data_IF_064440564942
#
_entry.id   IF_064440564942
#
_cell.length_a   1.000
_cell.length_b   1.000
_cell.length_c   1.000
_cell.angle_alpha   90.00
_cell.angle_beta   90.00
_cell.angle_gamma   90.00
#
_symmetry.space_group_name_H-M   'P 1'
#
loop_
_entity.id
_entity.type
_entity.pdbx_description
1 polymer ?
#
# COMPACT_ATOMS: atom_id res chain seq x y z
N UNK A 1 4.00 19.72 -7.50
CA UNK A 1 4.74 20.04 -5.44
C UNK A 1 4.59 21.82 -5.27
N UNK A 2 6.26 21.86 -5.77
CA UNK A 2 6.49 23.49 -5.42
C UNK A 2 5.33 24.46 -5.61
N UNK A 3 4.99 24.78 -6.64
CA UNK A 3 3.78 25.50 -6.64
C UNK A 3 2.70 25.76 -5.48
N UNK A 4 2.37 24.51 -5.36
CA UNK A 4 1.38 24.02 -4.33
C UNK A 4 1.61 23.77 -2.70
N UNK A 5 3.12 23.87 -2.39
CA UNK A 5 3.62 24.41 -1.39
C UNK A 5 3.99 26.18 -1.04
N UNK A 6 4.47 26.62 -2.14
CA UNK A 6 4.50 27.98 -2.36
C UNK A 6 2.95 28.27 -1.98
N UNK A 7 1.83 27.96 -1.96
CA UNK A 7 0.65 28.51 -2.05
C UNK A 7 0.00 27.92 -0.52
N UNK A 8 0.43 27.18 -0.08
CA UNK A 8 0.17 26.54 1.28
C UNK A 8 0.79 27.05 2.33
N UNK A 9 0.25 28.07 2.97
CA UNK A 9 1.19 28.82 3.67
C UNK A 9 1.07 28.23 5.21
N UNK A 10 0.50 27.76 5.61
CA UNK A 10 -0.28 27.32 7.12
C UNK A 10 -0.16 25.78 7.16
N UNK A 11 0.54 25.18 6.42
CA UNK A 11 0.88 23.52 6.76
C UNK A 11 1.53 23.20 8.12
N UNK A 12 0.50 23.09 9.05
CA UNK A 12 0.99 22.30 10.65
C UNK A 12 1.29 20.73 10.19
N UNK A 13 1.43 20.71 9.49
CA UNK A 13 1.45 18.61 9.62
C UNK A 13 1.93 18.31 8.21
N UNK A 14 3.36 17.68 8.06
CA UNK A 14 3.54 17.40 6.65
C UNK A 14 4.27 16.01 7.05
N UNK A 15 3.25 15.29 6.33
CA UNK A 15 3.76 13.81 5.76
C UNK A 15 4.85 13.61 4.79
N UNK A 16 5.59 13.00 4.72
CA UNK A 16 6.26 12.22 3.42
C UNK A 16 6.80 11.06 3.59
N UNK A 17 6.19 10.44 2.39
CA UNK A 17 6.86 9.38 2.20
C UNK A 17 7.08 8.85 1.31
N UNK A 18 8.62 8.36 1.79
CA UNK A 18 9.81 8.73 0.77
C UNK A 18 9.86 6.76 0.18
N UNK A 19 8.99 6.22 -0.28
CA UNK A 19 8.35 5.28 -1.09
C UNK A 19 8.48 5.74 -2.52
N UNK A 20 9.71 6.51 -2.63
CA UNK A 20 9.41 6.92 -4.09
C UNK A 20 10.08 5.98 -5.02
N UNK A 21 9.27 5.38 -6.19
CA UNK A 21 9.77 4.52 -7.44
C UNK A 21 11.42 5.18 -7.92
N UNK A 22 11.83 3.98 -8.63
CA UNK A 22 13.06 4.70 -9.58
C UNK A 22 12.21 5.77 -10.51
N UNK A 23 11.53 5.55 -11.34
CA UNK A 23 10.77 6.71 -11.98
C UNK A 23 10.17 7.64 -11.56
N UNK A 24 10.34 8.06 -10.60
CA UNK A 24 9.50 9.52 -9.73
C UNK A 24 10.42 10.28 -9.55
N UNK A 25 9.70 11.63 -10.08
CA UNK A 25 10.37 12.71 -10.06
C UNK A 25 10.15 13.41 -8.57
N UNK A 26 11.14 13.06 -7.68
CA UNK A 26 10.54 14.31 -6.26
C UNK A 26 11.04 15.88 -6.33
N UNK A 27 11.80 16.34 -7.32
CA UNK A 27 12.43 17.54 -7.91
C UNK A 27 11.69 18.94 -7.31
N UNK A 28 10.50 18.42 -7.62
CA UNK A 28 9.11 19.61 -7.51
C UNK A 28 8.87 19.67 -5.59
N UNK A 29 8.99 18.53 -5.06
CA UNK A 29 9.23 18.46 -3.67
C UNK A 29 9.64 19.09 -3.01
N UNK A 30 11.05 18.35 -3.48
CA UNK A 30 12.53 18.81 -2.89
C UNK A 30 12.81 20.41 -3.03
N UNK A 31 12.20 21.64 -4.13
CA UNK A 31 12.31 22.92 -4.26
C UNK A 31 11.35 23.51 -3.39
N UNK A 32 9.82 22.46 -2.67
CA UNK A 32 9.05 22.99 -2.47
C UNK A 32 9.63 22.86 -0.66
N UNK A 33 10.10 22.31 0.31
CA UNK A 33 10.35 21.54 1.37
C UNK A 33 10.54 23.18 2.11
N UNK A 34 11.58 23.73 1.05
CA UNK A 34 11.95 25.12 1.89
C UNK A 34 10.85 26.71 2.36
N UNK A 35 9.78 26.27 1.81
CA UNK A 35 8.78 27.12 1.40
C UNK A 35 7.79 27.48 2.65
N UNK A 36 8.28 25.88 3.34
CA UNK A 36 6.83 25.63 4.64
C UNK A 36 7.93 25.75 5.61
N UNK A 37 7.06 26.20 7.05
CA UNK A 37 7.59 25.71 8.15
C UNK A 37 6.75 24.86 9.39
N UNK A 38 6.35 23.50 9.06
CA UNK A 38 5.40 22.45 9.71
C UNK A 38 5.80 22.71 11.01
N UNK A 39 4.69 22.39 12.08
CA UNK A 39 4.85 22.26 13.57
C UNK A 39 5.26 20.65 13.65
N UNK A 40 4.74 19.64 13.01
CA UNK A 40 4.89 18.22 12.83
C UNK A 40 5.32 17.69 11.64
N UNK A 41 6.46 17.15 11.61
CA UNK A 41 7.33 16.33 10.16
C UNK A 41 7.02 14.84 10.45
N UNK A 42 6.29 14.08 9.47
CA UNK A 42 6.50 12.65 9.52
C UNK A 42 6.82 11.78 8.44
N UNK A 43 7.98 11.61 8.56
CA UNK A 43 8.69 10.67 7.30
C UNK A 43 8.71 9.60 7.71
N UNK A 44 7.86 8.83 6.42
CA UNK A 44 7.69 7.20 6.24
C UNK A 44 8.63 6.76 5.24
N UNK A 45 9.78 5.78 5.60
CA UNK A 45 10.51 5.44 4.09
C UNK A 45 10.12 4.05 3.68
N UNK A 46 9.01 3.48 4.04
CA UNK A 46 8.43 2.73 3.65
C UNK A 46 9.20 1.52 4.31
N UNK A 47 8.55 -0.16 4.17
CA UNK A 47 9.64 -1.59 3.92
C UNK A 47 10.22 -1.98 2.91
N UNK A 48 11.72 -1.36 2.94
CA UNK A 48 12.37 -2.35 1.62
C UNK A 48 13.73 -2.06 0.80
N UNK A 49 13.57 -2.26 0.27
CA UNK A 49 15.54 -2.99 -0.41
C UNK A 49 15.90 -1.21 -0.94
N UNK A 50 16.22 -0.30 0.39
CA UNK A 50 17.11 0.82 0.08
C UNK A 50 16.45 2.17 -0.35
N UNK A 51 16.90 3.26 -0.43
CA UNK A 51 16.26 4.26 -1.07
C UNK A 51 16.79 4.37 -2.77
N UNK A 52 15.40 4.75 -3.42
CA UNK A 52 15.63 5.23 -4.78
C UNK A 52 16.93 6.39 -4.76
N UNK A 53 17.59 6.72 -5.93
CA UNK A 53 18.12 8.16 -6.12
C UNK A 53 17.21 9.17 -5.66
N UNK A 54 16.09 9.23 -6.14
CA UNK A 54 14.78 10.47 -5.96
C UNK A 54 14.45 10.46 -4.54
N UNK A 55 14.15 9.14 -3.72
CA UNK A 55 13.84 9.49 -2.12
C UNK A 55 15.38 9.65 -1.35
N UNK A 56 17.18 9.26 -1.79
CA UNK A 56 18.25 9.92 -1.19
C UNK A 56 18.05 11.53 -1.61
N UNK A 57 17.46 12.16 -2.63
CA UNK A 57 17.45 13.48 -2.65
C UNK A 57 16.30 13.96 -2.10
N UNK A 58 15.24 13.11 -2.00
CA UNK A 58 14.10 13.62 -0.87
C UNK A 58 14.47 14.12 0.38
N UNK A 59 15.36 13.01 0.95
CA UNK A 59 15.77 12.72 2.60
C UNK A 59 16.68 13.87 3.20
N UNK A 60 17.70 14.20 1.81
CA UNK A 60 18.79 15.04 2.05
C UNK A 60 17.97 16.45 1.58
N UNK A 61 16.70 16.87 1.32
CA UNK A 61 16.22 18.24 0.82
C UNK A 61 15.58 18.15 2.31
N UNK A 62 15.12 17.47 2.82
CA UNK A 62 14.45 17.43 4.15
C UNK A 62 15.59 17.64 5.37
N UNK A 63 16.90 16.88 5.48
CA UNK A 63 17.87 17.43 6.38
C UNK A 63 18.28 18.73 6.37
N UNK A 64 17.93 19.35 5.28
CA UNK A 64 18.81 20.63 4.45
C UNK A 64 17.84 21.74 5.47
N UNK A 65 16.59 21.50 5.46
CA UNK A 65 15.42 22.46 6.05
C UNK A 65 15.13 22.22 7.41
N UNK A 66 15.59 20.73 7.75
CA UNK A 66 15.19 20.61 9.71
C UNK A 66 15.66 21.67 10.46
N UNK A 67 17.21 22.40 9.75
CA UNK A 67 17.78 23.36 10.93
C UNK A 67 16.77 24.89 10.69
N UNK A 68 16.05 24.75 9.67
CA UNK A 68 15.28 26.21 9.03
C UNK A 68 14.24 26.38 9.30
N UNK A 69 13.57 25.08 10.06
CA UNK A 69 12.23 25.00 10.35
C UNK A 69 11.88 25.21 11.96
N UNK A 70 11.33 26.59 12.11
CA UNK A 70 11.20 27.29 13.34
C UNK A 70 10.18 27.02 14.13
N UNK A 71 9.29 26.15 13.64
CA UNK A 71 7.76 25.81 14.44
C UNK A 71 7.53 24.40 14.52
N UNK A 72 8.91 23.95 13.97
CA UNK A 72 8.82 22.21 14.12
C UNK A 72 9.17 21.77 15.70
N UNK A 73 7.99 21.38 16.10
CA UNK A 73 7.69 20.98 17.57
C UNK A 73 8.06 19.35 17.37
N UNK A 74 7.46 18.77 16.50
CA UNK A 74 7.38 16.78 16.60
C UNK A 74 8.08 16.31 15.20
N UNK A 75 8.94 15.76 15.33
CA UNK A 75 9.20 15.04 14.05
C UNK A 75 9.21 13.54 14.32
N UNK A 76 8.74 12.92 13.41
CA UNK A 76 8.44 11.15 13.46
C UNK A 76 9.17 10.36 12.76
N UNK A 77 9.78 9.12 12.53
CA UNK A 77 10.23 8.90 11.56
C UNK A 77 9.73 7.40 11.81
N UNK A 78 8.59 6.59 10.94
CA UNK A 78 8.83 5.84 10.48
C UNK A 78 9.43 4.81 9.65
N UNK A 79 9.95 3.88 10.20
CA UNK A 79 10.54 2.31 9.53
C UNK A 79 12.17 3.06 9.53
N UNK A 80 12.89 2.87 8.65
CA UNK A 80 14.70 2.25 8.52
C UNK A 80 15.42 3.59 8.57
N UNK A 81 14.60 4.52 8.61
CA UNK A 81 15.73 6.11 8.54
C UNK A 81 16.33 5.69 10.17
N UNK A 82 16.20 5.48 10.70
CA UNK A 82 16.74 5.56 11.93
C UNK A 82 18.19 5.22 11.19
N UNK A 83 18.41 4.66 10.65
CA UNK A 83 20.05 4.12 10.69
C UNK A 83 20.75 5.13 10.03
N UNK A 84 20.47 6.33 9.11
CA UNK A 84 20.98 7.49 9.00
C UNK A 84 21.46 8.53 9.89
N UNK A 85 22.28 8.48 10.08
CA UNK A 85 23.42 9.84 10.97
C UNK A 85 22.63 11.21 10.67
N UNK A 86 23.28 11.59 9.57
CA UNK A 86 22.55 12.42 8.92
C UNK A 86 21.66 13.78 9.22
N UNK A 87 20.58 12.39 9.55
CA UNK A 87 19.19 12.60 9.64
C UNK A 87 19.36 13.29 11.13
N UNK A 88 19.85 12.59 11.87
CA UNK A 88 19.94 12.54 13.27
C UNK A 88 20.75 13.76 13.74
N UNK A 89 21.63 14.02 13.42
CA UNK A 89 22.71 15.38 12.98
C UNK A 89 21.82 16.77 12.42
N UNK A 90 21.05 16.16 11.30
CA UNK A 90 20.39 17.65 11.44
C UNK A 90 19.22 18.14 12.23
N UNK A 91 18.38 16.78 12.97
CA UNK A 91 17.53 17.54 14.07
C UNK A 91 18.31 17.42 15.47
N UNK A 92 19.39 17.65 15.30
CA UNK A 92 20.33 18.36 16.57
C UNK A 92 20.48 19.29 16.71
N UNK A 93 20.30 20.22 15.49
CA UNK A 93 20.46 21.34 14.91
C UNK A 93 18.92 21.76 15.26
N UNK A 94 18.22 21.60 14.95
CA UNK A 94 16.47 21.69 15.25
C UNK A 94 16.37 22.73 16.31
N UNK A 95 16.02 24.51 16.22
CA UNK A 95 16.10 25.04 17.11
C UNK A 95 14.39 24.85 17.90
N UNK A 96 13.86 24.29 18.12
CA UNK A 96 12.29 24.23 18.25
C UNK A 96 11.83 22.55 18.10
N UNK A 97 12.31 21.89 18.45
CA UNK A 97 11.95 20.06 17.88
C UNK A 97 12.06 19.69 19.68
N UNK A 98 10.98 19.48 20.22
CA UNK A 98 10.80 18.83 21.55
C UNK A 98 10.74 17.85 21.67
N UNK A 99 9.88 17.05 20.46
CA UNK A 99 9.50 15.27 20.51
C UNK A 99 9.95 14.53 19.48
N UNK A 100 11.07 13.82 19.55
CA UNK A 100 11.26 13.06 18.52
C UNK A 100 10.53 11.57 18.26
N UNK A 101 10.23 11.00 17.63
CA UNK A 101 9.18 9.55 17.57
C UNK A 101 9.57 8.90 16.81
N UNK A 102 10.17 7.96 17.33
CA UNK A 102 10.59 6.69 16.30
C UNK A 102 9.95 5.05 16.79
N UNK A 103 9.43 4.81 15.17
CA UNK A 103 8.91 3.39 14.90
C UNK A 103 10.27 2.75 14.65
N UNK A 104 10.13 1.61 15.52
CA UNK A 104 10.94 0.76 15.62
C UNK A 104 10.44 -0.78 15.46
N UNK A 105 10.34 -1.12 13.68
CA UNK A 105 9.45 -1.79 13.16
C UNK A 105 10.30 -3.61 12.82
N UNK A 106 11.90 -3.16 12.96
CA UNK A 106 12.58 -4.26 12.76
C UNK A 106 13.35 -4.70 14.32
N UNK A 107 13.17 -3.72 15.16
CA UNK A 107 13.67 -4.35 16.52
C UNK A 107 15.24 -4.52 15.75
N UNK A 108 15.63 -3.29 15.73
CA UNK A 108 17.53 -3.32 15.15
C UNK A 108 17.87 -2.73 15.98
N UNK A 109 16.98 -2.12 17.57
CA UNK A 109 17.48 -0.94 18.38
C UNK A 109 18.06 -2.41 19.38
N UNK A 110 19.33 -2.68 19.44
CA UNK A 110 19.96 -3.33 20.41
C UNK A 110 20.69 -2.87 21.69
N UNK A 111 21.31 -1.66 21.01
CA UNK A 111 22.41 -0.49 21.88
C UNK A 111 21.50 0.76 21.43
N UNK A 112 22.09 1.29 22.32
CA UNK A 112 21.48 3.39 22.05
C UNK A 112 22.64 2.72 20.76
N UNK A 113 21.96 3.33 19.63
CA UNK A 113 22.60 4.27 18.38
C UNK A 113 23.49 5.40 18.46
N UNK A 114 24.69 5.61 17.84
CA UNK A 114 25.49 6.55 18.36
C UNK A 114 24.55 8.12 17.75
N UNK A 115 23.96 7.64 16.23
CA UNK A 115 22.49 8.74 15.94
C UNK A 115 21.85 9.18 17.02
N UNK A 116 20.95 8.62 18.08
CA UNK A 116 20.06 8.65 19.00
C UNK A 116 21.31 9.34 20.33
N UNK A 117 22.51 9.43 20.31
CA UNK A 117 23.18 10.67 21.33
C UNK A 117 23.40 11.25 20.79
N UNK A 118 23.77 11.83 19.06
CA UNK A 118 23.75 12.74 18.24
C UNK A 118 22.42 14.03 19.12
N UNK A 119 21.11 13.45 18.40
CA UNK A 119 20.03 14.28 18.95
C UNK A 119 20.23 14.35 20.04
N UNK A 120 20.20 13.58 21.38
CA UNK A 120 20.33 14.29 22.72
C UNK A 120 21.18 15.52 22.88
N UNK A 121 21.86 15.87 22.12
CA UNK A 121 22.66 16.91 22.28
C UNK A 121 21.97 17.75 22.33
N UNK A 122 20.29 18.09 21.23
CA UNK A 122 19.66 19.10 21.08
C UNK A 122 18.81 19.76 22.63
N UNK A 123 19.40 20.98 22.67
CA UNK A 123 18.94 22.13 23.65
C UNK A 123 17.78 21.69 23.98
N UNK A 124 16.71 21.85 23.35
CA UNK A 124 15.29 21.99 23.08
C UNK A 124 14.59 20.47 22.91
N UNK A 125 15.12 19.38 23.24
CA UNK A 125 14.95 18.08 22.75
C UNK A 125 14.32 17.74 24.31
N UNK A 126 13.01 17.40 24.62
CA UNK A 126 12.26 17.13 25.79
C UNK A 126 11.97 15.48 25.68
N UNK A 127 11.68 14.68 24.60
CA UNK A 127 11.68 13.51 24.88
C UNK A 127 12.15 12.77 23.63
N UNK A 128 12.14 11.66 23.56
CA UNK A 128 12.54 10.60 22.55
C UNK A 128 11.39 9.46 22.39
N UNK A 129 9.98 9.47 22.18
CA UNK A 129 9.50 8.57 22.03
C UNK A 129 9.79 6.74 20.64
N UNK A 130 9.90 5.86 21.80
CA UNK A 130 10.10 4.91 21.31
C UNK A 130 8.37 3.80 20.98
N UNK A 131 7.98 3.97 19.18
CA UNK A 131 6.92 3.35 19.44
C UNK A 131 6.89 1.45 18.74
N UNK A 132 6.67 0.80 19.78
CA UNK A 132 6.88 -0.37 19.19
C UNK A 132 5.68 -0.65 18.32
N UNK A 133 6.14 -1.56 17.09
CA UNK A 133 4.72 -1.96 16.35
C UNK A 133 4.01 -3.47 16.81
N UNK A 134 3.13 -3.65 16.28
CA UNK A 134 2.63 -4.75 17.31
C UNK A 134 3.19 -5.50 15.95
N UNK A 135 3.70 -6.95 16.70
CA UNK A 135 4.26 -7.86 15.83
C UNK A 135 3.53 -9.48 15.67
N UNK A 136 3.60 -10.39 14.62
CA UNK A 136 3.45 -11.21 14.93
C UNK A 136 3.61 -12.57 15.67
N UNK A 137 3.08 -12.72 16.25
CA UNK A 137 2.86 -14.22 17.36
C UNK A 137 4.34 -14.68 17.20
N UNK A 138 4.40 -15.04 16.18
CA UNK A 138 5.80 -16.19 15.69
C UNK A 138 7.27 -15.59 16.66
N UNK A 139 7.09 -14.07 16.80
CA UNK A 139 8.52 -13.38 17.26
C UNK A 139 8.69 -12.71 18.45
N UNK A 140 7.21 -12.80 18.60
CA UNK A 140 7.23 -11.75 20.28
C UNK A 140 8.49 -12.12 21.28
N UNK A 141 8.52 -13.41 21.47
CA UNK A 141 9.51 -13.84 22.51
C UNK A 141 11.16 -12.86 22.46
N UNK A 142 11.68 -13.11 21.32
CA UNK A 142 12.80 -12.73 20.73
C UNK A 142 12.45 -11.04 21.08
N UNK A 143 11.72 -10.41 20.28
CA UNK A 143 11.43 -9.24 19.68
C UNK A 143 11.20 -8.57 21.75
N UNK A 144 10.83 -9.14 22.68
CA UNK A 144 10.70 -8.53 24.08
C UNK A 144 11.92 -8.61 24.55
N UNK A 145 12.50 -9.92 24.20
CA UNK A 145 14.08 -10.01 25.04
C UNK A 145 14.52 -8.68 24.47
N UNK A 146 14.73 -8.07 22.36
CA UNK A 146 15.58 -7.06 22.58
C UNK A 146 14.97 -5.96 22.91
N UNK A 147 13.71 -5.58 22.45
CA UNK A 147 13.02 -4.30 23.73
C UNK A 147 13.53 -3.94 24.85
N UNK A 148 13.47 -4.87 25.77
CA UNK A 148 14.43 -4.98 27.47
C UNK A 148 15.58 -4.65 27.12
N UNK A 149 16.37 -5.56 26.24
CA UNK A 149 17.81 -4.81 26.62
C UNK A 149 18.34 -3.52 26.11
N UNK A 150 17.41 -3.00 25.19
CA UNK A 150 17.47 -1.77 24.60
C UNK A 150 17.12 -0.61 25.52
N UNK A 151 16.03 -1.08 26.31
CA UNK A 151 15.36 0.14 26.98
C UNK A 151 16.18 -0.20 29.00
N UNK A 152 17.04 -1.48 29.31
CA UNK A 152 17.49 -1.58 30.13
C UNK A 152 19.27 -0.29 29.56
N UNK A 153 19.71 -0.66 28.39
CA UNK A 153 20.60 0.31 28.11
C UNK A 153 20.57 1.94 28.14
N UNK A 154 19.26 2.35 27.66
CA UNK A 154 18.53 3.32 27.84
C UNK A 154 18.75 4.17 29.25
N UNK A 155 18.16 3.28 30.33
CA UNK A 155 18.08 3.68 31.82
C UNK A 155 19.55 3.84 32.32
N UNK A 156 20.80 2.91 32.30
CA UNK A 156 21.44 2.94 32.42
C UNK A 156 22.50 4.55 31.96
N UNK A 157 22.22 4.80 30.97
CA UNK A 157 22.40 6.61 30.46
C UNK A 157 21.89 7.16 31.23
N UNK A 158 22.37 8.32 31.84
CA UNK A 158 22.06 9.17 32.85
C UNK A 158 21.11 10.18 31.69
N UNK A 159 21.51 10.73 30.63
CA UNK A 159 20.82 11.50 29.90
C UNK A 159 19.90 11.15 28.58
N UNK A 160 19.80 9.85 28.41
CA UNK A 160 19.21 8.89 27.92
C UNK A 160 17.99 8.57 28.56
N UNK A 161 17.95 8.47 29.52
CA UNK A 161 17.20 7.76 31.00
C UNK A 161 15.67 9.04 30.99
N UNK A 162 16.45 10.37 31.09
CA UNK A 162 15.44 11.53 30.74
C UNK A 162 14.72 11.73 29.80
N UNK A 163 15.09 11.10 28.44
CA UNK A 163 14.76 11.60 27.41
C UNK A 163 13.41 10.51 26.99
N UNK A 164 14.08 9.51 26.98
CA UNK A 164 13.10 8.19 26.55
C UNK A 164 12.21 7.87 27.37
N UNK A 165 10.79 7.74 26.42
CA UNK A 165 9.58 7.41 26.64
C UNK A 165 9.25 5.91 25.74
N UNK A 166 8.93 5.00 26.31
CA UNK A 166 8.52 3.90 26.05
C UNK A 166 7.24 3.67 25.38
N UNK A 167 6.30 3.78 24.37
CA UNK A 167 5.25 3.42 24.25
C UNK A 167 4.88 1.70 23.75
N UNK A 168 4.28 0.96 24.45
CA UNK A 168 3.85 -0.30 24.06
C UNK A 168 2.72 -0.06 23.33
N UNK A 169 2.31 0.06 22.10
CA UNK A 169 1.14 -0.33 21.31
C UNK A 169 0.06 -1.50 21.52
N UNK A 170 0.89 -2.61 22.58
CA UNK A 170 0.22 -3.76 22.87
C UNK A 170 -1.38 -4.11 22.26
N UNK A 171 -2.60 -2.77 23.14
CA UNK A 171 -3.26 -2.98 22.92
C UNK A 171 -4.51 -1.98 22.00
N UNK A 172 -3.87 -1.08 20.70
CA UNK A 172 -4.43 -0.10 20.17
C UNK A 172 -4.84 0.37 21.18
N UNK A 173 -4.06 1.51 22.14
CA UNK A 173 -4.34 2.49 22.34
C UNK A 173 -4.17 3.63 21.41
N UNK A 174 -5.35 4.30 21.59
CA UNK A 174 -5.24 5.41 20.52
C UNK A 174 -3.99 6.21 21.30
N UNK A 175 -2.60 6.26 21.05
CA UNK A 175 -1.40 6.64 22.22
C UNK A 175 -2.44 8.33 22.05
N UNK A 176 -2.70 8.45 23.68
CA UNK A 176 -3.14 9.72 24.33
C UNK A 176 -1.75 10.50 23.24
N UNK A 177 -2.08 11.29 22.27
CA UNK A 177 -1.33 12.57 21.76
C UNK A 177 -1.83 13.83 22.63
N UNK A 178 -0.98 13.75 23.94
CA UNK A 178 -1.86 14.88 24.40
C UNK A 178 -1.82 16.37 23.49
N UNK A 179 -1.58 16.17 22.27
CA UNK A 179 -1.91 17.33 21.53
C UNK A 179 -3.42 17.52 21.39
N UNK A 180 -3.89 18.43 21.71
CA UNK A 180 -5.30 18.87 21.50
C UNK A 180 -5.82 18.36 20.11
N UNK A 181 -6.90 17.49 20.00
CA UNK A 181 -7.09 17.22 18.47
C UNK A 181 -7.04 18.35 17.55
N UNK A 182 -5.89 17.92 16.60
CA UNK A 182 -6.48 19.39 15.37
C UNK A 182 -7.50 19.07 15.16
N UNK A 183 -8.79 19.97 15.24
CA UNK A 183 -10.08 20.03 14.51
C UNK A 183 -9.81 19.91 12.72
N UNK A 184 -10.35 18.89 11.95
CA UNK A 184 -10.38 18.52 11.23
C UNK A 184 -11.19 19.45 10.19
N UNK A 185 -10.82 20.85 9.59
CA UNK A 185 -11.41 21.76 8.93
C UNK A 185 -11.31 20.70 7.36
N UNK A 186 -12.60 20.48 7.26
CA UNK A 186 -12.87 20.14 6.00
C UNK A 186 -13.60 21.12 4.73
N UNK A 187 -12.46 21.20 3.71
CA UNK A 187 -12.37 22.58 2.65
C UNK A 187 -13.65 22.76 2.69
N UNK A 188 -14.16 23.74 2.52
CA UNK A 188 -15.57 23.83 2.32
C UNK A 188 -15.77 24.24 1.21
N UNK A 189 -15.09 24.78 -0.25
CA UNK A 189 -15.17 24.05 -1.96
C UNK A 189 -15.24 22.56 -2.05
N UNK A 190 -15.19 21.79 -1.17
CA UNK A 190 -15.33 20.24 -1.53
C UNK A 190 -16.28 19.58 -1.18
N UNK A 191 -17.40 20.48 -0.21
CA UNK A 191 -18.58 20.04 0.11
C UNK A 191 -19.48 21.24 -0.74
N UNK A 192 -18.87 21.95 -1.53
CA UNK A 192 -19.91 22.58 -2.17
C UNK A 192 -19.60 22.21 -4.06
N UNK A 193 -18.66 21.35 -4.13
CA UNK A 193 -19.08 20.52 -5.13
C UNK A 193 -18.13 19.06 -5.47
N UNK A 194 -19.32 18.38 -5.03
CA UNK A 194 -19.66 16.75 -4.83
C UNK A 194 -18.69 16.26 -5.27
N UNK A 195 -18.91 16.62 -7.17
CA UNK A 195 -18.24 15.75 -7.83
C UNK A 195 -16.34 15.82 -8.36
N UNK A 196 -16.23 17.02 -7.75
CA UNK A 196 -14.57 17.29 -7.93
C UNK A 196 -14.32 16.35 -6.83
N UNK A 197 -15.15 16.75 -5.26
CA UNK A 197 -14.55 15.85 -4.37
C UNK A 197 -14.71 14.28 -4.57
N UNK A 198 -15.53 13.86 -5.51
CA UNK A 198 -15.83 12.64 -5.63
C UNK A 198 -14.05 11.67 -6.87
N UNK A 199 -13.75 13.32 -7.02
CA UNK A 199 -12.92 13.23 -8.64
C UNK A 199 -11.55 13.00 -7.79
N UNK A 200 -11.72 13.47 -6.52
CA UNK A 200 -10.27 13.83 -5.72
C UNK A 200 -10.32 12.62 -4.57
N UNK A 201 -10.98 12.05 -4.11
CA UNK A 201 -11.55 10.60 -3.34
C UNK A 201 -10.88 9.84 -4.09
N UNK A 202 -11.49 9.37 -5.68
CA UNK A 202 -11.48 8.15 -6.11
C UNK A 202 -9.87 8.08 -6.54
N UNK A 203 -9.04 9.17 -7.05
CA UNK A 203 -7.79 9.13 -6.80
C UNK A 203 -6.79 8.70 -5.70
N UNK A 204 -7.57 9.04 -4.66
CA UNK A 204 -6.87 8.71 -3.22
C UNK A 204 -7.40 7.20 -3.11
N UNK A 205 -8.33 6.81 -3.08
CA UNK A 205 -8.58 5.26 -3.25
C UNK A 205 -8.17 4.83 -4.64
N UNK A 206 -7.85 4.91 -5.39
CA UNK A 206 -6.96 4.31 -6.93
C UNK A 206 -5.83 3.86 -5.95
N UNK A 207 -4.69 5.25 -5.70
CA UNK A 207 -3.58 4.98 -5.09
C UNK A 207 -3.75 3.92 -3.57
N UNK A 208 -4.61 3.91 -2.76
CA UNK A 208 -4.71 2.94 -1.78
C UNK A 208 -4.53 2.12 -2.25
N UNK A 209 -5.74 1.41 -2.91
CA UNK A 209 -6.21 -0.15 -3.32
C UNK A 209 -5.40 -0.51 -4.50
N UNK A 210 -5.03 -0.11 -5.46
CA UNK A 210 -4.29 -0.52 -6.70
C UNK A 210 -2.84 -0.47 -6.35
N UNK A 211 -2.53 -1.97 -5.84
CA UNK A 211 -1.28 -2.20 -5.98
C UNK A 211 -0.73 -2.31 -7.54
N UNK A 212 0.12 -2.03 -7.63
CA UNK A 212 1.21 -2.27 -8.75
C UNK A 212 1.54 -3.55 -9.31
N UNK A 213 0.50 -4.54 -10.67
CA UNK A 213 0.39 -5.56 -10.35
C UNK A 213 1.87 -6.11 -10.95
N UNK A 214 2.83 -5.28 -11.62
CA UNK A 214 4.37 -5.35 -11.64
C UNK A 214 4.99 -6.44 -10.03
N UNK A 215 5.09 -5.21 -9.12
CA UNK A 215 5.65 -5.18 -7.62
C UNK A 215 4.45 -5.96 -7.16
N UNK A 216 3.43 -6.85 -7.39
CA UNK A 216 3.23 -7.78 -6.94
C UNK A 216 3.44 -9.45 -6.21
N UNK A 217 4.82 -9.39 -6.65
CA UNK A 217 5.98 -10.66 -6.30
C UNK A 217 6.09 -9.97 -5.29
N UNK A 218 7.06 -9.10 -4.93
CA UNK A 218 7.19 -8.50 -3.81
C UNK A 218 6.69 -8.38 -2.57
N UNK A 219 5.17 -7.67 -2.43
CA UNK A 219 4.42 -7.79 -1.19
C UNK A 219 3.49 -8.01 -1.42
N UNK A 220 2.80 -9.41 -0.99
CA UNK A 220 1.44 -9.65 -0.76
C UNK A 220 0.76 -8.59 -0.27
N UNK A 221 -0.65 -8.59 -0.75
CA UNK A 221 -1.53 -7.31 -0.56
C UNK A 221 -1.69 -7.17 1.31
N UNK A 222 -1.33 -6.58 1.82
CA UNK A 222 -1.59 -5.87 3.04
C UNK A 222 -3.32 -5.85 3.11
N UNK A 223 -4.07 -6.66 3.95
CA UNK A 223 -5.12 -6.54 4.60
C UNK A 223 -6.17 -5.06 4.47
N UNK A 224 -4.76 -4.64 4.94
CA UNK A 224 -5.37 -2.87 5.56
C UNK A 224 -6.16 -1.90 4.22
N UNK A 225 -5.97 -2.55 3.05
CA UNK A 225 -6.44 -1.74 2.02
C UNK A 225 -8.42 -1.80 2.37
N UNK A 226 -8.24 -3.22 3.03
CA UNK A 226 -9.98 -2.80 2.64
C UNK A 226 -10.27 -2.01 4.05
N UNK A 227 -9.85 -2.39 4.75
CA UNK A 227 -10.42 -1.01 6.44
C UNK A 227 -10.99 -0.05 5.88
N UNK A 228 -9.75 0.87 4.85
CA UNK A 228 -10.30 2.39 4.17
C UNK A 228 -11.58 2.56 3.53
N UNK A 229 -12.22 0.98 2.94
CA UNK A 229 -13.52 1.20 2.40
C UNK A 229 -14.40 1.18 3.67
N UNK A 230 -14.40 0.72 4.89
CA UNK A 230 -15.32 0.23 5.79
C UNK A 230 -15.46 1.64 6.93
N UNK A 231 -14.54 2.65 5.93
CA UNK A 231 -14.77 4.43 7.16
C UNK A 231 -15.96 4.77 6.96
N UNK A 232 -16.48 5.03 5.40
CA UNK A 232 -17.61 5.57 4.89
C UNK A 232 -18.52 4.98 4.02
N UNK A 233 -19.55 5.48 3.74
CA UNK A 233 -20.44 4.82 2.84
C UNK A 233 -19.49 5.43 1.43
N UNK A 234 -19.14 7.08 1.71
CA UNK A 234 -18.54 7.92 0.24
C UNK A 234 -16.97 6.75 -0.01
N UNK A 235 -16.54 6.26 0.53
CA UNK A 235 -15.36 5.59 0.59
C UNK A 235 -15.44 3.84 -0.08
N UNK A 236 -16.53 3.56 0.46
CA UNK A 236 -17.22 2.13 0.05
C UNK A 236 -17.59 2.51 -1.66
N UNK A 237 -18.29 3.26 -1.63
CA UNK A 237 -18.85 3.69 -3.46
C UNK A 237 -17.94 3.68 -4.24
N UNK A 238 -16.82 4.92 -3.84
CA UNK A 238 -15.74 5.27 -4.55
C UNK A 238 -14.82 3.97 -4.96
N UNK A 239 -14.11 3.56 -3.80
CA UNK A 239 -13.12 2.76 -3.52
C UNK A 239 -13.79 1.41 -4.53
N UNK A 240 -15.05 0.86 -4.49
CA UNK A 240 -15.32 -0.37 -5.24
C UNK A 240 -14.99 -0.93 -5.98
N UNK A 241 -15.11 -0.11 -7.26
CA UNK A 241 -14.61 -0.47 -8.34
C UNK A 241 -13.06 -0.47 -8.32
N UNK A 242 -11.87 0.15 -7.69
CA UNK A 242 -10.63 -0.76 -7.86
C UNK A 242 -10.36 -1.60 -6.88
N UNK A 243 -11.21 -2.06 -5.78
CA UNK A 243 -11.15 -3.08 -4.95
C UNK A 243 -11.21 -4.78 -5.90
N UNK A 244 -12.26 -4.16 -6.61
CA UNK A 244 -12.91 -5.66 -7.92
C UNK A 244 -12.10 -5.68 -8.97
N UNK A 245 -10.83 -4.69 -9.62
CA UNK A 245 -10.80 -4.37 -10.53
C UNK A 245 -9.65 -5.21 -11.15
N UNK A 246 -9.06 -5.85 -9.92
CA UNK A 246 -7.74 -6.69 -10.49
C UNK A 246 -7.66 -7.52 -9.43
N UNK A 247 -8.98 -8.74 -9.26
CA UNK A 247 -9.20 -9.95 -7.78
C UNK A 247 -7.62 -10.90 -8.69
N UNK A 248 -6.88 -11.32 -7.05
CA UNK A 248 -6.48 -12.42 -7.35
C UNK A 248 -7.09 -13.26 -6.07
N UNK A 249 -7.46 -14.43 -6.74
CA UNK A 249 -7.84 -15.31 -6.10
C UNK A 249 -7.15 -16.70 -5.75
N UNK A 250 -6.17 -16.73 -4.33
CA UNK A 250 -5.35 -17.68 -4.28
C UNK A 250 -5.14 -19.48 -3.90
N UNK A 251 -6.44 -19.18 -3.36
CA UNK A 251 -7.49 -20.14 -2.36
C UNK A 251 -8.71 -20.88 -3.14
N UNK A 252 -8.65 -21.66 -2.93
CA UNK A 252 -10.24 -22.89 -3.12
C UNK A 252 -11.64 -21.29 -2.56
N UNK A 253 -11.27 -21.35 -0.58
CA UNK A 253 -12.08 -20.18 -0.19
C UNK A 253 -11.93 -19.11 -0.57
N UNK A 254 -10.88 -18.13 -1.33
CA UNK A 254 -11.12 -17.35 -1.98
C UNK A 254 -12.31 -17.50 -2.93
N UNK A 255 -12.00 -18.31 -3.92
CA UNK A 255 -12.52 -18.01 -5.29
C UNK A 255 -14.17 -18.81 -4.78
N UNK A 256 -14.76 -19.03 -3.70
CA UNK A 256 -15.93 -19.99 -3.28
C UNK A 256 -16.74 -18.87 -2.89
N UNK A 257 -15.57 -17.45 -1.74
CA UNK A 257 -16.57 -16.63 -1.62
C UNK A 257 -16.48 -15.69 -2.46
N UNK A 258 -15.85 -15.22 -3.52
CA UNK A 258 -15.65 -14.43 -4.69
C UNK A 258 -17.02 -14.45 -5.24
N UNK A 259 -17.30 -16.01 -5.45
CA UNK A 259 -18.27 -16.29 -6.28
C UNK A 259 -19.48 -16.41 -6.12
N UNK A 260 -19.69 -16.55 -4.36
CA UNK A 260 -20.58 -16.29 -3.63
C UNK A 260 -21.21 -14.41 -4.13
N UNK A 261 -20.09 -13.78 -3.30
CA UNK A 261 -20.73 -12.54 -3.93
C UNK A 261 -20.88 -12.09 -4.84
N UNK A 262 -19.82 -12.48 -6.16
CA UNK A 262 -20.38 -12.20 -7.13
C UNK A 262 -22.24 -12.60 -7.69
N UNK A 263 -22.45 -14.10 -7.35
CA UNK A 263 -23.82 -14.41 -7.29
C UNK A 263 -24.71 -13.60 -6.52
N UNK A 264 -24.37 -12.92 -5.42
CA UNK A 264 -25.38 -11.97 -4.60
C UNK A 264 -25.30 -10.40 -5.34
N UNK A 265 -24.52 -10.25 -5.90
CA UNK A 265 -24.64 -8.82 -6.30
C UNK A 265 -23.67 -8.52 -7.83
N UNK A 266 -24.25 -9.40 -8.79
CA UNK A 266 -23.93 -9.38 -10.01
C UNK A 266 -23.53 -8.12 -10.51
N UNK A 267 -23.86 -6.88 -10.42
CA UNK A 267 -23.14 -5.73 -10.87
C UNK A 267 -21.55 -5.60 -10.39
N UNK A 268 -21.30 -6.10 -9.84
CA UNK A 268 -19.67 -5.97 -9.09
C UNK A 268 -18.79 -6.59 -10.49
N UNK A 269 -19.32 -7.38 -11.32
CA UNK A 269 -18.22 -8.08 -12.12
C UNK A 269 -18.36 -7.04 -13.40
N UNK A 270 -19.08 -5.77 -13.22
CA UNK A 270 -18.50 -5.13 -14.37
C UNK A 270 -17.54 -4.11 -14.01
N UNK A 271 -16.45 -4.86 -12.89
CA UNK A 271 -15.24 -3.48 -12.18
C UNK A 271 -14.32 -4.80 -12.72
N UNK A 272 -14.46 -5.82 -12.96
CA UNK A 272 -13.43 -7.13 -12.74
C UNK A 272 -12.77 -6.50 -14.31
N UNK A 273 -11.55 -6.41 -14.20
CA UNK A 273 -10.73 -5.83 -15.54
C UNK A 273 -9.62 -7.15 -16.09
N UNK A 274 -9.13 -7.57 -15.07
CA UNK A 274 -7.81 -8.56 -14.89
C UNK A 274 -8.31 -10.02 -13.97
N UNK A 275 -7.94 -10.62 -13.83
CA UNK A 275 -8.62 -12.09 -12.62
C UNK A 275 -7.34 -13.12 -13.05
N UNK A 276 -6.89 -13.26 -12.02
CA UNK A 276 -5.79 -13.71 -11.60
C UNK A 276 -5.91 -15.41 -10.97
N UNK A 277 -6.26 -16.46 -11.16
CA UNK A 277 -6.71 -17.54 -10.60
C UNK A 277 -5.67 -18.37 -10.05
N UNK A 278 -5.41 -18.70 -8.86
CA UNK A 278 -4.29 -19.81 -8.50
C UNK A 278 -5.27 -20.84 -7.67
N UNK A 279 -4.35 -22.32 -8.00
CA UNK A 279 -4.91 -23.37 -7.47
C UNK A 279 -6.40 -23.25 -7.31
N UNK A 280 -7.15 -23.32 -8.47
CA UNK A 280 -8.52 -23.32 -8.29
C UNK A 280 -8.84 -25.06 -8.59
N UNK A 281 -9.71 -25.27 -8.12
CA UNK A 281 -9.99 -27.01 -7.87
C UNK A 281 -11.77 -26.85 -7.41
N UNK A 282 -12.41 -25.11 -8.29
CA UNK A 282 -14.15 -25.35 -7.99
C UNK A 282 -14.14 -24.48 -9.27
N UNK A 283 -14.66 -25.69 -10.28
CA UNK A 283 -15.21 -25.44 -11.64
C UNK A 283 -16.30 -24.60 -11.66
N UNK A 284 -17.14 -24.88 -10.77
CA UNK A 284 -18.82 -24.29 -10.97
C UNK A 284 -18.16 -22.71 -9.67
N UNK A 285 -17.43 -22.10 -9.12
CA UNK A 285 -17.11 -21.09 -8.34
C UNK A 285 -16.71 -20.22 -9.77
N UNK A 286 -15.45 -21.13 -10.60
CA UNK A 286 -14.72 -19.99 -11.83
C UNK A 286 -15.75 -19.87 -12.84
N UNK A 287 -16.37 -20.58 -12.73
CA UNK A 287 -17.83 -20.60 -13.99
C UNK A 287 -18.59 -19.33 -13.97
N UNK A 288 -18.89 -19.33 -12.48
CA UNK A 288 -19.89 -18.08 -11.83
C UNK A 288 -18.93 -16.44 -12.34
N UNK A 289 -18.00 -16.42 -11.62
CA UNK A 289 -16.60 -15.74 -11.92
C UNK A 289 -16.33 -14.99 -13.27
N UNK A 290 -16.25 -15.91 -13.96
CA UNK A 290 -16.08 -15.41 -15.49
C UNK A 290 -17.04 -14.99 -16.09
N UNK A 291 -18.97 -16.04 -15.74
CA UNK A 291 -19.79 -15.16 -16.35
C UNK A 291 -20.34 -14.14 -16.10
N UNK A 292 -19.99 -13.31 -14.72
CA UNK A 292 -19.99 -12.22 -14.19
C UNK A 292 -19.34 -10.88 -14.86
N UNK A 293 -17.94 -11.30 -15.10
CA UNK A 293 -16.69 -10.25 -15.37
C UNK A 293 -17.08 -10.00 -16.95
N UNK A 294 -17.82 -8.79 -17.55
CA UNK A 294 -18.41 -8.38 -18.75
C UNK A 294 -17.16 -7.48 -19.22
N UNK A 295 -16.44 -6.85 -18.49
CA UNK A 295 -15.32 -6.18 -18.81
C UNK A 295 -14.09 -6.77 -18.67
N UNK A 296 -13.70 -8.28 -18.73
CA UNK A 296 -12.53 -8.77 -18.79
C UNK A 296 -11.24 -8.53 -19.68
N UNK A 297 -10.56 -7.94 -19.26
CA UNK A 297 -9.37 -7.77 -20.28
C UNK A 297 -8.40 -8.86 -20.27
N UNK A 298 -7.82 -9.41 -19.06
CA UNK A 298 -6.93 -10.51 -19.05
C UNK A 298 -7.72 -11.54 -18.51
N UNK A 299 -7.20 -12.91 -18.30
CA UNK A 299 -7.57 -13.90 -17.68
C UNK A 299 -6.06 -14.57 -17.33
N UNK A 300 -5.88 -14.59 -15.96
CA UNK A 300 -4.80 -15.71 -15.21
C UNK A 300 -5.07 -17.16 -14.58
N UNK A 301 -4.57 -17.53 -15.14
CA UNK A 301 -4.44 -19.04 -14.55
C UNK A 301 -3.12 -19.62 -14.11
N UNK A 302 -2.84 -20.01 -12.80
CA UNK A 302 -2.02 -20.99 -12.44
C UNK A 302 -2.09 -22.27 -11.52
N UNK A 303 -2.13 -23.27 -11.63
CA UNK A 303 -2.51 -24.24 -11.18
C UNK A 303 -3.60 -24.51 -10.77
N UNK A 304 -4.55 -24.22 -12.14
CA UNK A 304 -6.08 -24.30 -11.81
C UNK A 304 -6.36 -26.03 -12.49
N UNK A 305 -7.77 -26.52 -12.25
CA UNK A 305 -8.34 -27.18 -12.54
C UNK A 305 -8.53 -27.45 -14.16
N UNK A 306 -8.44 -28.17 -14.92
CA UNK A 306 -9.14 -27.61 -16.60
C UNK A 306 -10.83 -27.33 -16.66
N UNK A 307 -10.83 -26.10 -17.37
CA UNK A 307 -12.08 -25.74 -17.58
C UNK A 307 -12.60 -26.37 -18.69
N UNK A 308 -13.78 -26.55 -18.82
CA UNK A 308 -14.86 -27.19 -19.63
C UNK A 308 -14.70 -26.65 -21.20
N UNK A 309 -14.57 -26.89 -22.25
CA UNK A 309 -15.01 -26.64 -23.41
C UNK A 309 -16.39 -25.66 -23.34
N UNK A 310 -17.50 -25.81 -22.96
CA UNK A 310 -18.45 -25.19 -22.91
C UNK A 310 -18.36 -24.26 -21.89
N UNK A 311 -17.48 -23.62 -20.57
CA UNK A 311 -17.07 -22.66 -19.97
C UNK A 311 -16.46 -22.16 -20.75
N UNK A 312 -15.35 -22.50 -21.93
CA UNK A 312 -14.65 -21.59 -22.71
C UNK A 312 -15.45 -20.99 -23.60
N UNK A 313 -16.59 -21.22 -24.42
CA UNK A 313 -17.34 -20.94 -24.91
C UNK A 313 -18.25 -19.84 -24.54
N UNK A 314 -18.35 -20.00 -23.35
CA UNK A 314 -19.48 -19.16 -22.29
C UNK A 314 -18.44 -18.20 -22.37
N UNK A 315 -17.20 -18.12 -21.60
CA UNK A 315 -16.36 -16.77 -21.68
C UNK A 315 -16.53 -16.39 -22.85
N UNK A 316 -15.99 -16.79 -23.64
CA UNK A 316 -16.21 -15.71 -25.05
C UNK A 316 -17.48 -15.15 -25.61
N UNK A 317 -18.37 -15.87 -25.13
CA UNK A 317 -20.05 -14.86 -25.45
C UNK A 317 -20.23 -13.49 -24.57
N UNK A 318 -19.37 -13.82 -22.94
CA UNK A 318 -19.56 -13.06 -22.26
C UNK A 318 -18.39 -12.09 -21.94
N UNK A 319 -17.16 -11.94 -22.16
CA UNK A 319 -16.43 -11.41 -22.53
C UNK A 319 -15.09 -11.14 -23.96
N UNK A 320 -15.33 -12.26 -24.59
CA UNK A 320 -14.61 -12.37 -25.88
C UNK A 320 -14.10 -10.78 -26.95
N UNK A 321 -15.40 -10.27 -26.30
CA UNK A 321 -15.48 -8.55 -26.90
C UNK A 321 -14.44 -7.84 -26.59
N UNK A 322 -14.02 -8.22 -25.36
CA UNK A 322 -12.98 -7.31 -24.24
C UNK A 322 -11.77 -8.22 -23.64
N UNK A 323 -11.58 -9.60 -24.18
CA UNK A 323 -10.56 -10.23 -23.84
C UNK A 323 -9.75 -10.12 -24.58
N UNK A 324 -8.11 -9.50 -24.06
CA UNK A 324 -7.21 -9.59 -24.78
C UNK A 324 -6.13 -10.60 -24.44
N UNK A 325 -6.38 -10.85 -23.13
CA UNK A 325 -5.00 -12.02 -22.74
C UNK A 325 -5.57 -12.98 -22.11
N UNK A 326 -5.44 -14.62 -22.53
CA UNK A 326 -6.17 -15.29 -21.99
C UNK A 326 -4.14 -16.15 -21.80
N UNK A 327 -3.95 -16.48 -20.63
CA UNK A 327 -2.67 -17.63 -20.21
C UNK A 327 -3.16 -18.21 -18.89
N UNK A 328 -2.61 -19.26 -19.10
CA UNK A 328 -2.29 -20.28 -17.74
C UNK A 328 -2.98 -21.14 -17.91
N UNK A 329 -4.28 -21.27 -18.62
CA UNK A 329 -5.90 -21.85 -17.95
C UNK A 329 -5.48 -23.17 -18.78
N UNK A 330 -5.96 -24.38 -17.82
CA UNK A 330 -6.14 -25.63 -18.77
C UNK A 330 -7.58 -25.69 -19.31
N UNK A 331 -7.38 -26.48 -20.10
CA UNK A 331 -8.86 -26.28 -20.86
C UNK A 331 -8.66 -28.42 -21.32
N UNK A 332 -9.93 -28.69 -20.84
CA UNK A 332 -10.23 -29.69 -20.50
C UNK A 332 -10.15 -30.67 -21.85
N UNK A 333 -9.94 -32.11 -21.61
CA UNK A 333 -9.70 -32.89 -23.41
C UNK A 333 -11.11 -33.14 -23.60
N UNK A 334 -11.40 -32.88 -24.85
CA UNK A 334 -12.05 -33.53 -25.47
C UNK A 334 -12.15 -34.39 -26.90
N UNK A 335 -13.32 -35.19 -27.43
CA UNK A 335 -13.07 -35.72 -28.43
C UNK A 335 -13.43 -34.97 -29.58
N UNK A 336 -14.14 -33.67 -29.84
CA UNK A 336 -14.16 -33.02 -31.02
C UNK A 336 -14.81 -31.74 -29.98
N UNK A 337 -14.04 -30.81 -30.99
CA UNK A 337 -14.09 -29.38 -30.50
C UNK A 337 -14.83 -28.26 -31.88
N UNK A 338 -15.43 -27.49 -31.99
CA UNK A 338 -15.76 -26.79 -32.85
C UNK A 338 -14.56 -25.57 -33.15
N UNK A 339 -14.32 -25.69 -33.90
CA UNK A 339 -12.58 -24.12 -33.58
C UNK A 339 -13.45 -23.06 -33.99
N UNK A 340 -15.09 -23.26 -34.44
CA UNK A 340 -15.65 -21.58 -34.53
C UNK A 340 -15.76 -20.89 -32.86
N UNK A 341 -15.33 -21.61 -31.80
CA UNK A 341 -15.41 -21.45 -30.39
C UNK A 341 -14.37 -20.26 -30.01
N UNK A 342 -13.37 -20.31 -30.82
CA UNK A 342 -12.16 -18.97 -31.02
C UNK A 342 -13.06 -17.92 -31.84
N UNK A 343 -13.38 -17.87 -32.63
CA UNK A 343 -14.07 -16.67 -33.40
C UNK A 343 -14.82 -15.84 -32.48
N UNK A 344 -15.22 -16.26 -30.93
CA UNK A 344 -15.71 -15.24 -30.26
C UNK A 344 -14.78 -14.69 -29.55
N UNK A 345 -13.70 -14.51 -29.69
CA UNK A 345 -12.26 -13.90 -29.14
C UNK A 345 -12.00 -12.82 -29.89
N UNK A 346 -12.65 -11.86 -30.53
CA UNK A 346 -11.91 -10.82 -32.05
C UNK A 346 -10.92 -10.12 -31.47
N UNK A 347 -11.09 -9.60 -29.59
CA UNK A 347 -9.76 -9.06 -29.33
C UNK A 347 -8.43 -9.91 -28.54
N UNK A 348 -8.50 -10.62 -28.83
CA UNK A 348 -7.35 -11.64 -28.24
C UNK A 348 -6.22 -11.28 -29.32
N UNK A 349 -5.11 -10.92 -28.05
CA UNK A 349 -3.68 -11.04 -28.59
C UNK A 349 -2.81 -12.22 -28.05
N UNK A 350 -3.18 -12.44 -26.69
CA UNK A 350 -1.62 -13.36 -26.35
C UNK A 350 -2.60 -14.29 -25.97
N UNK A 351 -2.03 -15.43 -26.35
CA UNK A 351 -3.35 -17.22 -26.15
C UNK A 351 -2.23 -17.44 -25.77
N UNK A 352 -2.29 -18.34 -24.76
CA UNK A 352 -1.02 -19.61 -23.93
C UNK A 352 -2.38 -20.37 -23.01
N UNK A 353 -3.09 -21.31 -23.91
CA UNK A 353 -3.36 -22.63 -22.93
C UNK A 353 -2.68 -24.09 -22.83
N UNK A 354 -3.15 -24.61 -21.86
CA UNK A 354 -2.64 -26.11 -22.00
C UNK A 354 -3.33 -26.82 -22.14
N UNK A 355 -3.77 -27.37 -23.61
CA UNK A 355 -4.83 -29.12 -23.89
C UNK A 355 -4.00 -29.93 -24.81
N UNK A 356 -4.95 -31.28 -24.15
CA UNK A 356 -4.02 -32.31 -25.01
C UNK A 356 -5.27 -32.66 -25.83
N UNK A 357 -6.48 -31.45 -26.64
CA UNK A 357 -7.92 -31.82 -27.28
C UNK A 357 -7.59 -31.57 -28.95
N UNK A 358 -7.11 -32.39 -30.09
CA UNK A 358 -7.26 -32.46 -31.34
C UNK A 358 -8.45 -31.76 -32.14
N UNK A 359 -8.06 -30.51 -32.44
CA UNK A 359 -8.94 -29.81 -33.27
C UNK A 359 -9.26 -30.40 -34.53
N UNK A 360 -9.99 -30.35 -35.20
CA UNK A 360 -11.11 -31.68 -36.37
C UNK A 360 -11.58 -29.91 -36.94
N UNK A 361 -10.46 -29.77 -38.32
CA UNK A 361 -10.96 -29.07 -38.90
C UNK A 361 -11.94 -29.56 -40.04
N UNK A 362 -12.97 -29.19 -40.59
CA UNK A 362 -13.86 -29.86 -41.53
C UNK A 362 -13.31 -28.66 -42.60
N UNK A 363 -12.61 -28.99 -43.54
CA UNK A 363 -12.30 -28.43 -44.86
C UNK A 363 -13.67 -28.51 -45.60
N UNK A 364 -14.38 -28.03 -45.89
CA UNK A 364 -15.68 -27.72 -46.63
C UNK A 364 -15.14 -27.22 -47.51
#
# INVERSE_FOLDING_TARGET
>A
MHKILQKSTNITDLLLSVAIAGSDNASGLCRGLPLVDPVRVIVDSGIGSGLSQGAKKLVKAVEECIPKWKRMVVFEIQHDLIQRETTYQALSQAPSLVTLSVSDSRNNLWQIPQSMRTIATNPALKSIRIVYEPVEVEYEQILIAKRMRFRNAANEDERMRLLFVFVDNLKGSTANDNLPPVPFIYPAQLAADPKREDAIWSRILYFTLYADPSKEKQFPRRNGTRSTLLVCKKFNRLGLPYLYENPVLNSQFAQRSFSAQLSSQPSLGRYIRTLDIRQSHAPQCFRTIILTALRLVELQGKDCSPITWKTFGELGETAGSTLQSFRGIKIAKASAVDPTVFARYPEIREFDWDSTTILKLRLS
#
